data_IF_473071009938
#
_entry.id   IF_473071009938
#
_cell.length_a   1.000
_cell.length_b   1.000
_cell.length_c   1.000
_cell.angle_alpha   90.00
_cell.angle_beta   90.00
_cell.angle_gamma   90.00
#
_symmetry.space_group_name_H-M   'P 1'
#
loop_
_entity.id
_entity.type
_entity.pdbx_description
1 polymer ?
#
# COMPACT_ATOMS: atom_id res chain seq x y z
N UNK A 1 1.56 -23.51 -0.09
CA UNK A 1 0.05 -22.47 0.84
C UNK A 1 1.05 -22.33 1.79
N UNK A 2 1.35 -21.09 1.86
CA UNK A 2 1.84 -20.13 3.13
C UNK A 2 0.67 -19.83 4.15
N UNK A 3 1.27 -19.52 5.66
CA UNK A 3 0.19 -19.65 6.69
C UNK A 3 -0.83 -18.66 6.26
N UNK A 4 -0.97 -17.84 5.25
CA UNK A 4 -2.32 -17.11 5.08
C UNK A 4 -3.39 -17.55 3.77
N UNK A 5 -2.90 -18.37 3.00
CA UNK A 5 -4.18 -19.09 1.96
C UNK A 5 -4.08 -18.24 0.83
N UNK A 6 -3.07 -17.13 0.49
CA UNK A 6 -3.06 -16.06 -0.62
C UNK A 6 -2.41 -16.41 -1.91
N UNK A 7 -3.33 -15.97 -3.29
CA UNK A 7 -2.70 -16.21 -4.04
C UNK A 7 -1.44 -14.93 -4.54
N UNK A 8 -0.49 -15.43 -4.31
CA UNK A 8 0.49 -14.20 -4.50
C UNK A 8 0.75 -14.25 -6.15
N UNK A 9 1.23 -12.39 -6.05
CA UNK A 9 1.35 -12.46 -7.48
C UNK A 9 2.68 -13.16 -7.99
N UNK A 10 2.83 -14.31 -8.95
CA UNK A 10 4.04 -14.96 -9.09
C UNK A 10 5.09 -14.38 -10.13
N UNK A 11 5.43 -13.82 -9.58
CA UNK A 11 6.11 -13.06 -10.54
C UNK A 11 7.89 -13.19 -10.97
N UNK A 12 7.66 -14.30 -10.75
CA UNK A 12 8.66 -15.50 -11.07
C UNK A 12 8.09 -15.91 -12.79
N UNK A 13 6.74 -16.00 -13.04
CA UNK A 13 6.07 -16.59 -14.17
C UNK A 13 6.14 -14.77 -15.25
N UNK A 14 6.02 -14.13 -14.54
CA UNK A 14 5.95 -12.58 -15.07
C UNK A 14 7.89 -11.93 -15.12
N UNK A 15 7.97 -12.38 -14.58
CA UNK A 15 9.89 -12.44 -15.17
C UNK A 15 10.25 -12.79 -15.84
N UNK A 16 9.85 -13.65 -16.64
CA UNK A 16 10.53 -13.92 -17.90
C UNK A 16 9.63 -13.23 -19.53
N UNK A 17 9.05 -12.44 -19.57
CA UNK A 17 7.83 -11.23 -20.07
C UNK A 17 8.14 -9.91 -20.20
N UNK A 18 8.56 -9.15 -18.81
CA UNK A 18 7.99 -8.38 -18.33
C UNK A 18 9.60 -7.76 -18.54
N UNK A 19 10.25 -6.92 -19.06
CA UNK A 19 11.11 -5.90 -19.55
C UNK A 19 11.11 -4.72 -19.10
N UNK A 20 10.25 -4.25 -18.96
CA UNK A 20 9.87 -2.66 -18.93
C UNK A 20 8.34 -2.61 -17.75
N UNK A 21 8.15 -1.67 -16.90
CA UNK A 21 6.74 -1.69 -16.47
C UNK A 21 6.91 -0.77 -15.67
N UNK A 22 5.36 0.35 -16.02
CA UNK A 22 5.00 1.56 -15.33
C UNK A 22 4.85 0.82 -14.16
N UNK A 23 5.09 1.86 -12.96
CA UNK A 23 4.69 1.98 -11.66
C UNK A 23 3.31 3.14 -12.06
N UNK A 24 2.31 2.83 -11.56
CA UNK A 24 0.76 3.04 -11.54
C UNK A 24 0.66 4.06 -10.46
N UNK A 25 1.51 4.95 -10.12
CA UNK A 25 0.69 5.77 -8.88
C UNK A 25 1.33 6.97 -8.36
N UNK A 26 0.87 8.18 -8.35
CA UNK A 26 1.58 9.57 -8.35
C UNK A 26 1.98 10.10 -6.78
N UNK A 27 1.87 8.47 -5.97
CA UNK A 27 2.42 9.07 -4.75
C UNK A 27 3.86 8.47 -3.94
N UNK A 28 4.48 9.39 -4.09
CA UNK A 28 6.06 8.67 -4.08
C UNK A 28 6.80 8.26 -3.10
N UNK A 29 6.09 7.87 -1.88
CA UNK A 29 6.06 6.72 -1.01
C UNK A 29 6.18 5.22 -1.63
N UNK A 30 5.04 5.00 -2.24
CA UNK A 30 4.28 3.86 -2.90
C UNK A 30 5.36 3.59 -3.84
N UNK A 31 5.69 4.63 -4.47
CA UNK A 31 6.27 4.69 -6.40
C UNK A 31 7.79 3.84 -5.62
N UNK A 32 8.57 4.71 -4.07
CA UNK A 32 9.51 4.39 -3.65
C UNK A 32 9.37 2.70 -3.35
N UNK A 33 8.74 2.27 -2.38
CA UNK A 33 8.26 1.06 -1.22
C UNK A 33 8.54 -0.14 -3.14
N UNK A 34 7.27 0.55 -3.74
CA UNK A 34 7.06 -0.64 -5.04
C UNK A 34 8.11 -0.88 -5.49
N UNK A 35 9.76 -0.15 -6.42
CA UNK A 35 10.46 -0.68 -6.84
C UNK A 35 11.34 -0.87 -5.98
N UNK A 36 11.32 -0.33 -4.57
CA UNK A 36 12.87 -1.48 -3.75
C UNK A 36 12.30 -2.95 -3.63
N UNK A 37 11.44 -2.93 -4.00
CA UNK A 37 10.49 -4.69 -3.75
C UNK A 37 10.61 -5.16 -5.19
N UNK A 38 10.76 -4.38 -6.37
CA UNK A 38 11.35 -5.37 -7.88
C UNK A 38 12.14 -5.54 -8.08
N UNK A 39 11.96 -6.41 -8.56
CA UNK A 39 13.45 -7.49 -9.20
C UNK A 39 14.35 -5.87 -10.11
N UNK A 40 15.51 -5.88 -9.93
CA UNK A 40 16.95 -4.87 -10.59
C UNK A 40 16.61 -5.06 -11.97
N UNK A 41 16.44 -5.98 -12.77
CA UNK A 41 16.35 -5.94 -13.77
C UNK A 41 15.18 -5.58 -14.50
N UNK A 42 14.13 -5.28 -13.90
CA UNK A 42 13.17 -4.91 -14.63
C UNK A 42 13.25 -2.92 -14.74
N UNK A 43 13.47 -2.78 -15.98
CA UNK A 43 13.35 -1.10 -16.22
C UNK A 43 12.04 -0.83 -15.52
N UNK A 44 12.02 0.18 -14.42
CA UNK A 44 10.40 0.84 -13.88
C UNK A 44 10.04 2.03 -14.41
N UNK A 45 8.88 2.29 -14.68
CA UNK A 45 9.16 3.96 -15.53
C UNK A 45 7.93 4.66 -14.62
N UNK A 46 7.64 5.94 -13.66
CA UNK A 46 7.16 6.73 -12.82
C UNK A 46 6.18 7.22 -13.68
N UNK A 47 4.99 7.46 -13.37
CA UNK A 47 3.89 7.77 -14.16
C UNK A 47 4.03 9.30 -14.78
N UNK A 48 4.87 10.54 -13.70
CA UNK A 48 5.69 11.42 -14.07
C UNK A 48 6.60 11.75 -14.95
N UNK A 49 6.77 10.62 -16.16
CA UNK A 49 7.98 10.51 -16.82
C UNK A 49 7.26 11.14 -18.46
N UNK A 50 4.91 10.72 -18.35
CA UNK A 50 4.90 10.46 -18.60
C UNK A 50 3.73 12.15 -18.64
N UNK A 51 3.95 12.64 -17.29
CA UNK A 51 2.76 13.31 -17.28
C UNK A 51 1.51 13.51 -17.19
N UNK A 52 1.51 12.38 -16.41
CA UNK A 52 -0.25 11.76 -16.22
C UNK A 52 -0.46 11.82 -15.32
N UNK A 53 -2.09 12.38 -15.00
CA UNK A 53 -2.34 12.59 -13.64
C UNK A 53 -3.11 10.99 -13.66
N UNK A 54 -3.30 10.72 -11.56
CA UNK A 54 -4.00 9.60 -11.25
C UNK A 54 -5.49 9.63 -12.05
N UNK A 55 -6.46 8.91 -12.10
CA UNK A 55 -7.51 8.46 -12.77
C UNK A 55 -8.90 9.24 -11.58
N UNK A 56 -9.60 8.85 -11.34
CA UNK A 56 -10.91 9.15 -10.39
C UNK A 56 -10.83 7.59 -10.20
N UNK A 57 -10.53 7.55 -8.80
CA UNK A 57 -11.19 6.46 -7.49
C UNK A 57 -12.42 5.77 -7.70
N UNK A 58 -13.17 5.64 -8.56
CA UNK A 58 -14.87 5.67 -8.02
C UNK A 58 -15.04 3.93 -7.71
N UNK A 59 -13.82 3.13 -7.59
CA UNK A 59 -14.10 1.59 -7.04
C UNK A 59 -14.86 1.59 -5.82
N UNK A 60 -15.45 0.40 -4.84
CA UNK A 60 -15.78 0.73 -3.63
C UNK A 60 -14.44 -0.30 -2.81
N UNK A 61 -13.89 -0.69 -3.57
CA UNK A 61 -12.67 -1.71 -3.07
C UNK A 61 -11.36 -0.98 -3.50
N UNK A 62 -10.17 -1.24 -2.50
CA UNK A 62 -8.80 -1.12 -2.87
C UNK A 62 -8.93 -1.99 -4.39
N UNK A 63 -9.25 -3.32 -4.33
CA UNK A 63 -9.06 -4.06 -5.63
C UNK A 63 -9.60 -3.24 -6.97
N UNK A 64 -10.67 -2.59 -6.87
CA UNK A 64 -11.49 -2.17 -7.85
C UNK A 64 -10.77 -0.74 -8.40
N UNK A 65 -9.73 -0.19 -7.37
CA UNK A 65 -9.63 1.23 -7.34
C UNK A 65 -7.91 0.89 -8.06
N UNK A 66 -7.34 -0.20 -7.88
CA UNK A 66 -6.18 -0.58 -7.81
C UNK A 66 -5.90 -0.88 -9.53
N UNK A 67 -7.09 -1.59 -9.91
CA UNK A 67 -7.77 -2.07 -11.88
C UNK A 67 -8.06 -0.83 -12.30
N UNK A 68 -8.72 0.07 -11.86
CA UNK A 68 -9.31 1.85 -12.40
C UNK A 68 -7.91 1.86 -13.16
N UNK A 69 -6.63 2.08 -12.08
CA UNK A 69 -5.30 2.65 -12.24
C UNK A 69 -4.54 2.19 -13.00
N UNK A 70 -4.21 0.61 -13.20
CA UNK A 70 -3.39 -0.21 -13.69
C UNK A 70 -3.84 -0.12 -15.08
N UNK A 71 -5.00 -0.37 -15.63
CA UNK A 71 -5.86 0.34 -16.69
C UNK A 71 -5.63 1.27 -17.41
N UNK A 72 -5.63 1.88 -16.71
CA UNK A 72 -6.31 3.32 -17.08
C UNK A 72 -4.31 4.05 -17.60
N UNK A 73 -3.13 3.73 -17.11
CA UNK A 73 -1.81 3.75 -16.84
C UNK A 73 -1.62 3.08 -18.39
N UNK A 74 -1.60 2.10 -18.12
CA UNK A 74 -1.30 1.30 -19.75
C UNK A 74 -1.49 1.33 -20.56
N UNK A 75 -3.00 1.66 -20.82
CA UNK A 75 -3.73 2.56 -21.57
C UNK A 75 -3.18 3.64 -22.11
N UNK A 76 -2.73 4.55 -21.70
CA UNK A 76 -2.09 5.90 -21.60
C UNK A 76 -0.72 5.72 -22.47
N UNK A 77 0.02 4.83 -21.54
CA UNK A 77 1.38 4.43 -22.21
C UNK A 77 2.16 3.31 -23.33
N UNK A 78 0.56 2.54 -23.57
CA UNK A 78 0.77 1.50 -23.82
C UNK A 78 2.40 0.54 -23.24
N UNK A 79 2.74 0.38 -21.89
CA UNK A 79 3.17 -0.22 -21.30
C UNK A 79 2.38 -0.97 -20.23
N UNK A 80 3.11 -2.17 -20.04
CA UNK A 80 2.39 -3.05 -18.99
C UNK A 80 2.82 -2.10 -17.92
N UNK A 81 1.54 -1.91 -16.72
CA UNK A 81 1.32 -1.22 -15.79
C UNK A 81 0.69 -1.97 -14.13
N UNK A 82 1.52 -1.87 -13.35
CA UNK A 82 1.65 -2.66 -12.01
C UNK A 82 0.80 -0.97 -11.44
N UNK A 83 -0.12 -1.33 -10.54
CA UNK A 83 -0.66 0.19 -9.77
C UNK A 83 -0.81 -0.88 -8.54
N UNK A 84 -0.83 0.37 -7.42
CA UNK A 84 -1.58 -0.08 -6.04
C UNK A 84 -2.75 0.95 -5.72
N UNK A 85 -3.57 0.12 -4.81
CA UNK A 85 -4.40 0.84 -4.03
C UNK A 85 -4.41 0.42 -2.48
N UNK A 86 -4.22 1.45 -1.89
CA UNK A 86 -3.83 1.09 -0.38
C UNK A 86 -4.26 1.92 1.44
N UNK A 87 -4.79 1.30 2.67
CA UNK A 87 -5.05 2.04 3.21
C UNK A 87 -5.29 1.51 4.15
N UNK A 88 -5.53 2.39 5.55
CA UNK A 88 -5.75 1.98 6.75
C UNK A 88 -7.03 1.67 7.18
N UNK A 89 -7.15 0.34 7.54
CA UNK A 89 -8.41 -0.09 8.45
C UNK A 89 -8.45 -0.26 9.62
N UNK A 90 -9.27 0.74 9.99
CA UNK A 90 -9.82 0.28 11.70
C UNK A 90 -10.81 0.04 12.11
N UNK A 91 -10.69 -1.06 13.03
CA UNK A 91 -12.41 -2.30 13.38
C UNK A 91 -13.15 -1.25 13.72
N UNK A 92 -12.63 -0.73 15.28
CA UNK A 92 -14.06 0.25 15.93
C UNK A 92 -14.72 1.21 14.94
N UNK A 93 -13.48 2.37 14.15
CA UNK A 93 -14.14 2.82 12.89
C UNK A 93 -14.89 2.54 11.81
N UNK A 94 -15.62 1.15 11.90
CA UNK A 94 -16.12 0.33 10.96
C UNK A 94 -15.01 0.25 9.47
N UNK A 95 -13.99 0.18 9.66
CA UNK A 95 -13.07 -0.12 8.43
C UNK A 95 -12.57 1.38 7.96
N UNK A 96 -13.19 2.59 8.40
CA UNK A 96 -12.41 3.79 8.40
C UNK A 96 -11.32 4.08 8.48
N UNK A 97 -9.97 4.43 7.87
CA UNK A 97 -10.27 5.88 6.42
C UNK A 97 -10.61 4.39 5.65
N UNK A 98 -10.40 3.46 5.66
CA UNK A 98 -10.38 2.70 4.30
C UNK A 98 -9.67 2.92 2.80
N UNK A 99 -10.70 2.89 1.44
CA UNK A 99 -10.14 3.36 0.58
C UNK A 99 -10.30 5.02 0.64
N UNK A 100 -10.33 5.63 1.84
CA UNK A 100 -10.30 7.00 1.62
C UNK A 100 -9.32 7.48 2.43
N UNK A 101 -8.36 6.46 2.76
CA UNK A 101 -7.16 6.93 3.30
C UNK A 101 -6.53 8.21 3.14
N UNK A 102 -5.63 8.52 1.75
CA UNK A 102 -5.18 9.32 1.02
C UNK A 102 -6.27 10.89 1.11
N UNK A 103 -7.21 10.72 0.94
CA UNK A 103 -8.56 11.58 1.17
C UNK A 103 -8.70 12.42 2.25
N UNK A 104 -8.06 11.58 3.44
CA UNK A 104 -8.59 12.04 4.87
C UNK A 104 -7.19 13.02 5.17
N UNK A 105 -6.25 13.05 4.62
CA UNK A 105 -4.81 13.54 3.80
C UNK A 105 -5.15 14.68 3.09
N UNK A 106 -6.18 14.78 2.98
CA UNK A 106 -6.29 15.93 1.85
C UNK A 106 -5.47 16.45 0.47
N UNK A 107 -5.98 17.24 -0.09
CA UNK A 107 -5.37 17.30 -1.85
C UNK A 107 -3.62 17.21 -1.63
N UNK A 108 -2.96 17.86 -0.61
CA UNK A 108 -1.92 17.94 -0.27
C UNK A 108 -1.18 17.04 0.56
N UNK A 109 -1.75 15.71 0.48
CA UNK A 109 -1.38 14.60 1.16
C UNK A 109 -0.59 14.98 2.50
N UNK A 110 -1.23 15.48 3.30
CA UNK A 110 -0.58 15.88 5.12
C UNK A 110 -1.15 14.77 5.77
N UNK A 111 -0.54 13.96 6.14
CA UNK A 111 -0.68 12.85 6.96
C UNK A 111 -0.74 13.22 8.16
N UNK A 112 -0.01 14.03 8.72
CA UNK A 112 -0.02 14.62 10.35
C UNK A 112 -1.56 14.89 10.39
N UNK A 113 -2.51 15.40 9.44
CA UNK A 113 -3.79 16.00 9.58
C UNK A 113 -4.47 14.19 9.71
N UNK A 114 -4.22 13.75 8.58
CA UNK A 114 -5.01 12.55 8.78
C UNK A 114 -4.81 11.74 9.94
N UNK A 115 -3.71 11.47 10.56
CA UNK A 115 -3.35 10.94 11.57
C UNK A 115 -4.30 11.67 12.79
N UNK A 116 -4.27 13.03 12.83
CA UNK A 116 -5.03 13.76 13.88
C UNK A 116 -6.66 13.65 14.13
N UNK A 117 -7.26 13.17 12.37
CA UNK A 117 -8.56 12.99 12.58
C UNK A 117 -8.95 11.35 12.86
N UNK A 118 -7.66 10.11 12.28
CA UNK A 118 -7.76 9.16 13.36
C UNK A 118 -8.11 9.45 14.47
N UNK A 119 -7.30 10.03 14.97
CA UNK A 119 -7.58 10.19 16.82
C UNK A 119 -8.44 10.82 17.61
N UNK A 120 -8.88 12.21 16.49
CA UNK A 120 -10.38 12.69 16.73
C UNK A 120 -11.69 11.40 16.54
N UNK A 121 -11.73 10.50 15.78
CA UNK A 121 -12.52 9.53 15.09
C UNK A 121 -12.18 8.62 16.31
N UNK A 122 -11.33 8.05 16.83
CA UNK A 122 -11.23 7.53 18.27
C UNK A 122 -12.33 7.78 19.15
N UNK A 123 -11.52 9.31 19.76
CA UNK A 123 -12.03 9.59 20.66
C UNK A 123 -13.44 9.76 20.67
N UNK A 124 -13.94 10.48 19.64
CA UNK A 124 -15.48 10.18 19.37
C UNK A 124 -16.42 8.96 19.85
N UNK A 125 -15.59 7.71 19.35
CA UNK A 125 -15.94 6.59 19.42
C UNK A 125 -15.85 6.28 21.06
N UNK A 126 -14.56 6.03 21.61
CA UNK A 126 -14.72 5.84 22.67
C UNK A 126 -13.20 6.62 23.55
N UNK A 127 -13.91 7.20 24.31
CA UNK A 127 -13.14 8.24 24.98
C UNK A 127 -12.12 7.53 25.66
N UNK A 128 -12.08 6.20 26.21
CA UNK A 128 -11.05 5.38 26.77
C UNK A 128 -10.11 4.10 25.95
N UNK A 129 -10.54 4.44 24.49
CA UNK A 129 -9.81 3.71 23.24
C UNK A 129 -8.02 3.84 23.70
N UNK A 130 -7.30 4.86 24.40
CA UNK A 130 -5.58 4.94 24.05
C UNK A 130 -5.82 3.88 25.83
N UNK A 131 -6.57 3.37 26.63
CA UNK A 131 -6.73 2.09 27.86
C UNK A 131 -6.50 0.97 26.80
N UNK A 132 -7.36 0.81 25.99
CA UNK A 132 -7.61 -0.14 24.90
C UNK A 132 -6.32 -0.69 23.88
N UNK A 133 -6.64 -2.17 23.18
CA UNK A 133 -5.93 -2.07 22.08
C UNK A 133 -6.83 -2.07 20.98
N UNK A 134 -6.37 -0.87 20.32
CA UNK A 134 -7.02 -0.54 18.62
C UNK A 134 -6.99 -1.53 17.49
N UNK A 135 -7.44 -2.69 17.31
CA UNK A 135 -7.28 -3.91 16.36
C UNK A 135 -7.34 -2.92 14.97
N UNK A 136 -6.59 -2.80 14.06
CA UNK A 136 -6.46 -2.31 12.63
C UNK A 136 -5.83 -3.09 11.69
N UNK A 137 -5.75 -2.58 10.33
CA UNK A 137 -5.05 -3.36 9.44
C UNK A 137 -4.40 -2.57 8.34
N UNK A 138 -2.91 -2.88 7.72
CA UNK A 138 -3.09 -2.20 6.50
C UNK A 138 -3.17 -2.98 5.45
N UNK A 139 -4.09 -2.45 4.13
CA UNK A 139 -4.89 -3.05 3.18
C UNK A 139 -3.81 -2.88 1.82
N UNK A 140 -3.68 -3.61 0.79
CA UNK A 140 -2.80 -3.40 -0.49
C UNK A 140 -3.55 -4.20 -1.14
N UNK A 141 -4.24 -3.46 -2.76
CA UNK A 141 -4.65 -4.10 -3.72
C UNK A 141 -3.45 -4.06 -4.87
N UNK A 142 -2.71 -4.94 -5.53
CA UNK A 142 -1.89 -4.76 -6.22
C UNK A 142 -2.43 -5.48 -7.46
N UNK A 143 -2.57 -4.22 -8.89
CA UNK A 143 -2.89 -4.86 -9.99
C UNK A 143 -2.18 -4.62 -11.05
N UNK A 144 -2.24 -6.12 -12.06
CA UNK A 144 -1.48 -5.29 -13.61
C UNK A 144 -1.64 -5.55 -14.17
N UNK A 145 -1.87 -5.12 -15.14
CA UNK A 145 -2.75 -4.39 -16.85
C UNK A 145 -1.82 -4.05 -17.88
N UNK A 146 -2.01 -4.96 -18.98
CA UNK A 146 -1.48 -4.86 -20.14
C UNK A 146 -2.99 -4.26 -21.30
N UNK A 147 -2.08 -2.73 -21.71
CA UNK A 147 -3.55 -2.22 -22.54
C UNK A 147 -4.79 -2.29 -21.30
N UNK A 148 -5.81 -2.62 -21.85
CA UNK A 148 -7.00 -3.00 -20.93
C UNK A 148 -6.82 -3.82 -20.27
N UNK A 149 -6.74 -5.19 -20.78
CA UNK A 149 -6.69 -6.37 -20.04
C UNK A 149 -5.72 -6.77 -18.58
N UNK A 150 -6.64 -7.08 -17.90
CA UNK A 150 -6.12 -7.09 -16.55
C UNK A 150 -5.05 -8.69 -16.45
N UNK A 151 -4.09 -8.21 -16.32
CA UNK A 151 -3.25 -9.68 -15.97
C UNK A 151 -3.16 -10.57 -14.90
N UNK A 152 -3.55 -9.88 -13.83
CA UNK A 152 -3.57 -10.36 -12.29
C UNK A 152 -3.75 -9.55 -11.20
N UNK A 153 -4.00 -9.60 -10.03
CA UNK A 153 -4.47 -8.77 -9.36
C UNK A 153 -4.95 -8.96 -7.70
N UNK A 154 -4.12 -8.84 -6.72
CA UNK A 154 -3.49 -9.56 -5.46
C UNK A 154 -4.19 -8.79 -4.75
N UNK A 155 -4.09 -9.25 -3.20
CA UNK A 155 -4.74 -8.60 -2.53
C UNK A 155 -4.52 -8.59 -0.50
N UNK A 156 -3.18 -8.30 -0.62
CA UNK A 156 -2.30 -7.97 1.14
C UNK A 156 -2.59 -7.61 1.90
N UNK A 157 -2.92 -7.99 3.21
CA UNK A 157 -3.18 -7.47 4.60
C UNK A 157 -2.32 -7.84 5.29
N UNK A 158 -1.75 -6.73 6.45
CA UNK A 158 -1.11 -6.82 7.65
C UNK A 158 -1.90 -6.06 8.85
N UNK A 159 -2.03 -7.11 9.65
CA UNK A 159 -2.97 -7.10 11.22
C UNK A 159 -1.94 -6.50 11.92
N UNK A 160 -2.92 -5.79 12.59
CA UNK A 160 -1.68 -4.72 14.01
C UNK A 160 -2.56 -3.99 14.68
N UNK A 161 -1.99 -2.81 15.34
CA UNK A 161 -2.96 -2.11 16.19
C UNK A 161 -2.58 -0.82 15.94
N UNK A 162 -3.65 0.41 16.45
CA UNK A 162 -3.06 1.48 16.35
C UNK A 162 -2.68 2.14 17.56
N UNK A 163 -1.25 2.90 17.86
CA UNK A 163 -0.52 3.28 18.84
C UNK A 163 -1.45 4.48 19.22
N UNK A 164 -1.04 4.72 20.46
CA UNK A 164 -1.66 5.60 21.49
C UNK A 164 -0.96 7.37 21.07
N UNK A 165 0.26 7.32 20.19
CA UNK A 165 0.71 8.63 20.22
C UNK A 165 1.50 8.22 18.61
N UNK A 166 1.58 9.23 17.75
CA UNK A 166 2.82 9.05 16.59
C UNK A 166 4.08 9.02 17.31
N UNK A 167 4.73 7.77 16.19
CA UNK A 167 6.40 7.29 16.99
C UNK A 167 6.93 6.95 15.44
N UNK A 168 7.95 7.57 15.53
CA UNK A 168 9.11 7.31 14.30
C UNK A 168 8.94 8.60 13.31
N UNK A 169 9.72 9.08 12.19
CA UNK A 169 10.11 9.23 11.05
C UNK A 169 9.80 8.61 9.87
N UNK A 170 10.18 7.30 9.94
CA UNK A 170 10.50 6.27 8.73
C UNK A 170 9.28 6.49 8.05
N UNK A 171 9.00 5.62 6.54
CA UNK A 171 7.94 5.49 5.57
C UNK A 171 7.05 6.79 5.61
N UNK A 172 5.98 6.52 5.64
CA UNK A 172 4.79 7.53 4.94
C UNK A 172 3.73 7.21 5.65
N UNK A 173 2.49 8.16 5.58
CA UNK A 173 1.12 8.10 5.61
C UNK A 173 1.02 7.82 7.17
N UNK A 174 0.46 6.67 7.38
CA UNK A 174 0.31 6.28 8.67
C UNK A 174 0.78 5.62 9.35
N UNK A 175 2.30 5.09 8.80
CA UNK A 175 3.38 4.31 9.41
C UNK A 175 3.37 4.83 10.81
N UNK A 176 3.82 6.12 11.30
CA UNK A 176 3.83 5.78 12.56
C UNK A 176 2.52 6.35 13.70
N UNK A 177 1.74 5.75 13.16
CA UNK A 177 0.64 5.36 14.75
C UNK A 177 -0.03 3.63 14.10
N UNK A 178 1.14 2.69 13.20
CA UNK A 178 -0.06 1.75 13.07
C UNK A 178 1.66 0.78 13.41
N UNK A 179 1.33 -0.43 14.42
CA UNK A 179 2.39 -1.15 15.17
C UNK A 179 1.46 -2.57 14.55
N UNK A 180 2.39 -3.24 13.55
CA UNK A 180 2.20 -4.45 13.08
C UNK A 180 1.99 -5.76 14.29
N UNK A 181 1.31 -6.54 13.97
CA UNK A 181 0.98 -7.80 14.53
C UNK A 181 2.26 -8.52 15.32
N UNK A 182 2.56 -9.06 16.97
CA UNK A 182 3.69 -9.17 17.11
C UNK A 182 5.01 -8.12 17.60
N UNK A 183 4.70 -7.12 16.63
CA UNK A 183 5.68 -6.30 17.51
C UNK A 183 5.60 -5.17 18.29
N UNK A 184 6.08 -4.22 18.86
CA UNK A 184 6.22 -3.11 19.91
C UNK A 184 6.38 -1.52 19.01
N UNK A 185 7.05 -1.88 17.74
CA UNK A 185 7.07 -0.70 17.46
C UNK A 185 6.55 -0.54 16.07
N UNK A 186 6.34 0.76 16.23
CA UNK A 186 5.21 1.22 14.67
C UNK A 186 5.90 1.39 13.01
N UNK A 187 5.30 1.19 12.60
CA UNK A 187 6.05 1.16 11.31
C UNK A 187 7.13 2.75 10.73
N UNK A 188 6.80 3.52 11.66
CA UNK A 188 7.75 5.13 11.84
C UNK A 188 8.71 4.78 12.79
N UNK A 189 8.93 4.37 13.43
CA UNK A 189 10.36 3.53 14.09
C UNK A 189 11.24 2.38 13.43
N UNK A 190 10.33 1.77 12.65
CA UNK A 190 11.10 0.75 11.76
C UNK A 190 12.22 1.59 10.30
N UNK A 191 13.77 0.77 10.47
CA UNK A 191 13.63 1.38 9.20
C UNK A 191 13.15 0.50 8.12
N UNK A 192 13.20 0.92 6.94
CA UNK A 192 12.86 0.59 5.30
C UNK A 192 13.05 -1.00 5.22
N UNK A 193 14.02 -1.60 5.31
CA UNK A 193 14.35 -3.18 5.66
C UNK A 193 13.27 -4.26 6.45
N UNK A 194 13.51 -3.47 7.47
CA UNK A 194 12.36 -4.23 8.66
C UNK A 194 10.94 -3.79 8.30
N UNK A 195 11.06 -3.23 7.82
CA UNK A 195 9.28 -2.55 7.09
C UNK A 195 9.06 -3.80 5.99
N UNK A 196 9.77 -3.63 5.51
CA UNK A 196 9.86 -4.62 4.34
C UNK A 196 9.17 -6.03 4.16
N UNK A 197 10.35 -6.32 5.53
CA UNK A 197 9.90 -7.77 5.84
C UNK A 197 8.25 -7.94 6.08
N UNK A 198 7.88 -7.33 6.57
CA UNK A 198 6.58 -7.67 7.13
C UNK A 198 5.18 -6.52 6.61
N UNK A 199 5.00 -5.77 5.48
CA UNK A 199 4.80 -4.60 5.30
C UNK A 199 3.21 -5.27 4.00
N UNK A 200 2.25 -5.10 3.64
CA UNK A 200 1.13 -5.39 2.59
C UNK A 200 1.84 -5.86 1.52
N UNK A 201 2.72 -4.84 0.97
CA UNK A 201 3.29 -4.90 -0.41
C UNK A 201 4.29 -5.86 -0.26
N UNK A 202 5.07 -6.26 0.33
CA UNK A 202 6.00 -6.90 0.37
C UNK A 202 5.21 -8.25 0.25
N UNK A 203 4.49 -8.44 1.12
CA UNK A 203 3.86 -9.64 0.91
C UNK A 203 3.17 -10.27 -0.27
N UNK A 204 3.10 -9.20 -1.15
CA UNK A 204 2.46 -9.15 -2.79
C UNK A 204 2.98 -9.81 -3.73
N UNK A 205 4.46 -8.99 -3.33
CA UNK A 205 5.53 -8.70 -4.23
C UNK A 205 6.82 -9.72 -4.03
N UNK A 206 7.00 -10.18 -2.57
CA UNK A 206 8.14 -11.23 -2.25
C UNK A 206 8.23 -12.59 -2.62
N UNK A 207 9.06 -13.03 -3.93
CA UNK A 207 8.60 -14.27 -3.98
C UNK A 207 10.31 -14.68 -3.76
N UNK A 208 11.00 -15.08 -3.28
CA UNK A 208 12.32 -14.93 -2.96
C UNK A 208 13.27 -14.34 -2.10
N UNK A 209 14.23 -15.06 -0.98
CA UNK A 209 15.25 -14.14 -0.42
C UNK A 209 15.58 -13.67 -1.68
N UNK A 210 16.22 -12.14 -1.41
CA UNK A 210 17.15 -10.97 -2.29
C UNK A 210 18.01 -12.07 -2.24
N UNK A 211 18.61 -11.96 -3.33
CA UNK A 211 20.55 -11.79 -3.65
C UNK A 211 21.42 -11.60 -2.93
N UNK A 212 20.91 -9.94 -2.29
CA UNK A 212 21.97 -9.32 -1.12
C UNK A 212 21.29 -9.60 0.28
N UNK A 213 21.61 -10.61 1.17
CA UNK A 213 22.20 -10.76 2.12
C UNK A 213 23.57 -11.34 1.88
#
# INVERSE_FOLDING_TARGET
MDIYGKKKLNFQMLKKKIKQLLIGTNNKGKLKEIRDLLPANIKTFPTSKFNLKSPRETGKTFKENSLIKSQYFSKKTNLICLADDSGLEIDILNKKPGIFSARWAGKKLNFNKAIQKVYKALDKKDKNWRNKKINARFVCALSISDLNKKIACVVGKVEGYISKKPKGKNGFGYDPIFIPKNKTKTFGEMKPFQKYKLDHRSCLLYTSPSPRD
#
